data_IF_685948641236
#
_entry.id   IF_685948641236
#
_cell.length_a   1.000
_cell.length_b   1.000
_cell.length_c   1.000
_cell.angle_alpha   90.00
_cell.angle_beta   90.00
_cell.angle_gamma   90.00
#
_symmetry.space_group_name_H-M   'P 1'
#
loop_
_entity.id
_entity.type
_entity.pdbx_description
1 polymer ?
#
# COMPACT_ATOMS: atom_id res chain seq x y z
N UNK A 1 11.22 -5.32 -3.59
CA UNK A 1 9.86 -4.16 -4.07
C UNK A 1 10.43 -2.79 -2.63
N UNK A 2 10.25 -1.85 -3.25
CA UNK A 2 10.27 -0.89 -1.55
C UNK A 2 8.93 0.09 -2.56
N UNK A 3 8.83 0.64 -0.76
CA UNK A 3 7.47 1.26 -1.28
C UNK A 3 6.73 1.62 -2.28
N UNK A 4 7.62 2.69 -2.66
CA UNK A 4 7.15 2.99 -4.05
C UNK A 4 7.04 2.51 -5.00
N UNK A 5 7.59 1.21 -4.87
CA UNK A 5 7.31 0.23 -6.40
C UNK A 5 6.12 -0.82 -5.93
N UNK A 6 5.52 -0.67 -4.54
CA UNK A 6 4.47 -1.91 -4.05
C UNK A 6 3.18 -0.29 -4.71
N UNK A 7 3.45 0.85 -4.31
CA UNK A 7 1.95 1.57 -4.41
C UNK A 7 2.07 1.63 -6.08
N UNK A 8 3.25 1.60 -6.79
CA UNK A 8 2.82 1.47 -8.44
C UNK A 8 2.37 -0.21 -8.91
N UNK A 9 2.66 -0.96 -8.58
CA UNK A 9 1.87 -2.21 -8.26
C UNK A 9 0.57 -1.97 -8.54
N UNK A 10 0.34 -1.45 -7.19
CA UNK A 10 -1.33 -1.19 -6.82
C UNK A 10 -1.99 -0.34 -8.18
N UNK A 11 -1.56 0.47 -8.04
CA UNK A 11 -2.11 1.61 -8.63
C UNK A 11 -2.57 0.84 -10.60
N UNK A 12 -1.31 0.28 -10.46
CA UNK A 12 -1.42 -0.54 -12.27
C UNK A 12 -2.23 -1.82 -12.20
N UNK A 13 -2.67 -2.48 -11.04
CA UNK A 13 -3.82 -3.08 -11.04
C UNK A 13 -5.19 -2.50 -10.62
N UNK A 14 -4.90 -1.59 -10.46
CA UNK A 14 -6.13 -0.43 -10.14
C UNK A 14 -7.14 -0.93 -8.89
N UNK A 15 -5.94 -1.55 -7.52
CA UNK A 15 -6.84 -2.11 -6.42
C UNK A 15 -7.31 -1.28 -5.16
N UNK A 16 -7.21 0.25 -5.58
CA UNK A 16 -7.46 1.21 -4.57
C UNK A 16 -7.62 2.50 -5.79
N UNK A 17 -8.46 3.41 -5.01
CA UNK A 17 -8.94 4.55 -5.50
C UNK A 17 -7.78 5.48 -5.37
N UNK A 18 -7.90 6.45 -6.11
CA UNK A 18 -6.74 7.27 -6.06
C UNK A 18 -6.39 8.33 -5.09
N UNK A 19 -7.58 8.43 -4.49
CA UNK A 19 -7.46 9.42 -2.92
C UNK A 19 -6.76 8.65 -2.06
N UNK A 20 -6.55 7.07 -1.92
CA UNK A 20 -5.89 6.50 -1.21
C UNK A 20 -4.74 6.23 -1.63
N UNK A 21 -4.34 6.37 -2.98
CA UNK A 21 -2.59 6.19 -3.56
C UNK A 21 -2.48 7.49 -3.35
N UNK A 22 -2.91 8.47 -3.06
CA UNK A 22 -2.37 9.70 -2.72
C UNK A 22 -2.00 10.08 -1.45
N UNK A 23 -3.21 9.18 -0.36
CA UNK A 23 -2.91 9.40 1.15
C UNK A 23 -1.41 8.64 1.25
N UNK A 24 -1.63 7.21 0.49
CA UNK A 24 -0.09 6.38 0.92
C UNK A 24 1.55 7.58 0.28
N UNK A 25 1.24 7.96 -0.58
CA UNK A 25 2.53 8.56 -1.00
C UNK A 25 2.53 10.06 -0.33
N UNK A 26 1.29 10.47 0.39
CA UNK A 26 1.98 11.61 1.84
C UNK A 26 2.51 10.35 2.86
N UNK A 27 2.18 9.94 3.04
CA UNK A 27 2.76 8.82 4.02
C UNK A 27 3.94 8.51 3.65
N UNK A 28 4.42 7.95 2.99
CA UNK A 28 5.92 7.94 2.48
C UNK A 28 6.63 9.05 2.58
N UNK A 29 5.94 9.93 1.99
CA UNK A 29 6.91 11.51 2.11
C UNK A 29 6.99 12.38 3.30
N UNK A 30 6.52 11.53 4.53
CA UNK A 30 6.19 12.31 5.43
C UNK A 30 7.22 11.58 6.17
N UNK A 31 7.26 10.23 6.00
CA UNK A 31 8.21 9.34 7.27
C UNK A 31 9.69 9.53 7.04
N UNK A 32 10.02 9.42 7.95
CA UNK A 32 11.29 9.43 8.60
C UNK A 32 12.60 7.63 7.91
N UNK A 33 11.61 7.07 7.76
CA UNK A 33 12.27 5.74 7.96
C UNK A 33 11.97 4.95 6.66
N UNK A 34 12.23 4.34 6.24
CA UNK A 34 11.66 3.36 5.10
C UNK A 34 10.38 2.82 5.32
N UNK A 35 9.63 2.53 5.11
CA UNK A 35 8.10 1.95 4.84
C UNK A 35 7.85 0.61 4.41
N UNK A 36 7.81 -0.92 4.91
CA UNK A 36 8.04 -2.03 4.27
C UNK A 36 6.63 -1.97 3.56
N UNK A 37 6.54 -2.90 2.48
CA UNK A 37 5.48 -3.22 1.64
C UNK A 37 4.38 -3.98 2.47
N UNK A 38 5.06 -4.48 3.16
CA UNK A 38 4.37 -5.39 4.31
C UNK A 38 3.56 -4.26 5.46
N UNK A 39 4.19 -3.62 5.45
CA UNK A 39 3.63 -2.20 6.67
C UNK A 39 2.04 -1.51 6.06
N UNK A 40 2.78 -1.74 4.84
CA UNK A 40 1.50 -0.92 3.71
C UNK A 40 -0.14 -1.89 3.89
N UNK A 41 0.57 -3.34 3.71
CA UNK A 41 -0.81 -4.29 3.34
C UNK A 41 -1.56 -4.16 5.07
N UNK A 42 -0.51 -4.27 5.85
CA UNK A 42 -1.23 -4.12 7.70
C UNK A 42 -1.77 -3.02 7.84
N UNK A 43 -1.68 -1.93 7.19
CA UNK A 43 -2.33 -0.38 7.09
C UNK A 43 -3.84 -0.43 6.33
N UNK A 44 -3.54 -0.69 5.40
CA UNK A 44 -4.71 -0.81 4.11
C UNK A 44 -5.82 -1.68 4.75
N UNK A 45 -5.36 -3.31 5.07
CA UNK A 45 -6.45 -4.39 6.08
C UNK A 45 -6.96 -3.65 7.25
N UNK A 46 -6.48 -2.99 8.08
CA UNK A 46 -6.60 -2.22 9.35
C UNK A 46 -7.97 -1.01 8.86
N UNK A 47 -7.52 -0.49 7.58
CA UNK A 47 -8.70 0.50 7.60
C UNK A 47 -9.81 0.42 6.45
N UNK A 48 -9.40 -0.98 6.23
CA UNK A 48 -10.63 -1.51 5.38
C UNK A 48 -10.38 -1.61 3.94
N UNK A 49 -9.64 -0.84 3.22
CA UNK A 49 -9.40 -1.20 2.16
C UNK A 49 -8.74 -2.72 1.39
N UNK A 50 -8.39 -3.14 1.76
CA UNK A 50 -7.91 -4.49 1.33
C UNK A 50 -8.14 -5.36 2.36
N UNK A 51 -8.84 -6.58 1.88
CA UNK A 51 -9.33 -7.91 2.99
C UNK A 51 -7.88 -8.48 3.13
N UNK A 52 -8.03 -9.31 4.31
CA UNK A 52 -6.68 -10.06 4.38
C UNK A 52 -6.80 -11.19 3.35
N UNK A 53 -7.23 -11.40 2.64
CA UNK A 53 -7.09 -12.16 1.70
C UNK A 53 -6.33 -11.78 0.43
N UNK A 54 -6.76 -10.70 0.11
CA UNK A 54 -6.29 -9.84 -1.06
C UNK A 54 -4.61 -9.22 -0.32
N UNK A 55 -4.51 -8.87 0.49
CA UNK A 55 -3.12 -8.42 0.99
C UNK A 55 -2.01 -9.61 1.43
N UNK A 56 -2.67 -10.85 1.72
CA UNK A 56 -1.69 -12.11 1.45
C UNK A 56 -1.44 -11.88 0.22
N UNK A 57 -2.45 -12.31 -1.41
CA UNK A 57 -2.23 -12.66 -2.13
C UNK A 57 -1.14 -11.77 -2.89
N UNK A 58 -1.29 -9.77 -2.88
CA UNK A 58 0.08 -9.83 -2.87
C UNK A 58 1.01 -9.22 -2.23
N UNK A 59 1.30 -10.08 -1.55
CA UNK A 59 2.68 -9.93 -0.85
C UNK A 59 3.37 -11.53 -1.34
N UNK A 60 2.16 -12.21 -1.94
CA UNK A 60 2.91 -13.69 -2.32
C UNK A 60 3.68 -14.16 -3.37
#
# INVERSE_FOLDING_TARGET
MNAKEFISFLESKQLLESVILDQLHKLISSTDRAITPEELVKLLVDEGHLTRFQGSRILA
#
